data_IF_725200153008
#
_entry.id   IF_725200153008
#
_cell.length_a   1.000
_cell.length_b   1.000
_cell.length_c   1.000
_cell.angle_alpha   90.00
_cell.angle_beta   90.00
_cell.angle_gamma   90.00
#
_symmetry.space_group_name_H-M   'P 1'
#
loop_
_entity.id
_entity.type
_entity.pdbx_description
1 polymer ?
#
# COMPACT_ATOMS: atom_id res chain seq x y z
N UNK A 1 7.72 -12.59 -40.11
CA UNK A 1 6.78 -12.23 -38.30
C UNK A 1 8.56 -12.27 -37.82
N UNK A 2 8.31 -11.01 -37.11
CA UNK A 2 9.04 -11.07 -35.83
C UNK A 2 8.81 -10.98 -34.65
N UNK A 3 9.41 -11.94 -33.54
CA UNK A 3 9.42 -12.41 -32.38
C UNK A 3 9.53 -11.16 -31.44
N UNK A 4 8.49 -11.15 -30.57
CA UNK A 4 7.78 -10.12 -29.40
C UNK A 4 8.36 -11.10 -27.92
N UNK A 5 8.99 -10.56 -27.54
CA UNK A 5 9.31 -10.89 -25.79
C UNK A 5 8.51 -9.98 -24.42
N UNK A 6 8.18 -10.68 -23.83
CA UNK A 6 8.19 -9.49 -22.05
C UNK A 6 9.12 -10.71 -21.08
N UNK A 7 8.96 -9.92 -20.12
CA UNK A 7 9.28 -10.68 -18.46
C UNK A 7 8.32 -10.38 -17.98
N UNK A 8 7.04 -11.12 -17.92
CA UNK A 8 6.01 -11.32 -16.90
C UNK A 8 6.03 -11.94 -15.77
N UNK A 9 5.44 -11.38 -14.38
CA UNK A 9 5.27 -12.08 -13.17
C UNK A 9 6.58 -11.79 -12.32
N UNK A 10 7.40 -11.40 -12.40
CA UNK A 10 8.70 -10.76 -11.97
C UNK A 10 8.84 -9.65 -10.87
N UNK A 11 8.19 -8.71 -10.98
CA UNK A 11 7.57 -7.35 -10.23
C UNK A 11 6.95 -7.25 -8.85
N UNK A 12 6.22 -8.57 -9.08
CA UNK A 12 4.59 -8.80 -8.31
C UNK A 12 4.75 -8.21 -7.05
N UNK A 13 6.14 -8.75 -6.23
CA UNK A 13 6.24 -8.68 -5.23
C UNK A 13 6.94 -7.28 -4.75
N UNK A 14 8.10 -7.08 -5.20
CA UNK A 14 8.66 -5.60 -5.07
C UNK A 14 7.42 -4.34 -5.02
N UNK A 15 6.75 -4.50 -6.06
CA UNK A 15 5.90 -3.68 -6.29
C UNK A 15 4.93 -3.36 -5.44
N UNK A 16 4.10 -4.74 -4.61
CA UNK A 16 3.89 -4.61 -3.59
C UNK A 16 4.30 -4.05 -2.21
N UNK A 17 5.09 -4.27 -1.97
CA UNK A 17 6.43 -3.60 -1.16
C UNK A 17 6.47 -2.39 -0.91
N UNK A 18 6.89 -2.11 -2.05
CA UNK A 18 6.67 -0.21 -2.69
C UNK A 18 5.11 0.33 -2.00
N UNK A 19 4.23 -0.50 -2.59
CA UNK A 19 2.82 -0.29 -2.71
C UNK A 19 2.67 0.33 -0.85
N UNK A 20 3.19 -0.45 -0.12
CA UNK A 20 2.52 -0.75 1.34
C UNK A 20 3.51 0.73 1.85
N UNK A 21 4.96 0.88 1.62
CA UNK A 21 6.32 1.26 2.15
C UNK A 21 4.93 2.69 1.94
N UNK A 22 4.78 3.02 0.73
CA UNK A 22 4.05 4.61 0.13
C UNK A 22 2.86 4.46 1.00
N UNK A 23 2.13 3.81 1.15
CA UNK A 23 0.58 3.61 2.24
C UNK A 23 1.22 4.28 3.75
N UNK A 24 2.22 3.85 4.13
CA UNK A 24 3.13 3.87 5.40
C UNK A 24 3.26 5.36 5.73
N UNK A 25 4.08 6.05 4.36
CA UNK A 25 5.08 7.27 4.20
C UNK A 25 4.28 8.34 4.41
N UNK A 26 2.60 8.21 3.43
CA UNK A 26 1.81 9.32 3.57
C UNK A 26 1.09 9.66 4.87
N UNK A 27 0.01 8.89 5.68
CA UNK A 27 -0.22 9.63 6.80
C UNK A 27 0.65 9.29 7.82
N UNK A 28 1.69 8.86 7.63
CA UNK A 28 2.89 9.24 9.10
C UNK A 28 4.22 10.51 8.23
N UNK A 29 3.98 10.86 7.43
CA UNK A 29 4.40 12.06 7.20
C UNK A 29 5.80 11.70 7.47
N UNK A 30 6.55 10.69 6.80
CA UNK A 30 8.10 10.17 6.63
C UNK A 30 8.52 11.05 5.90
N UNK A 31 8.43 11.72 4.52
CA UNK A 31 9.06 12.81 3.82
C UNK A 31 9.66 13.85 4.06
N UNK A 32 8.49 14.61 5.07
CA UNK A 32 8.57 15.75 5.52
C UNK A 32 9.38 15.57 6.76
N UNK A 33 9.30 14.31 7.82
CA UNK A 33 10.69 13.87 8.91
C UNK A 33 11.67 13.56 8.84
N UNK A 34 11.94 13.46 7.39
CA UNK A 34 13.24 12.83 6.89
C UNK A 34 13.56 14.59 6.33
N UNK A 35 12.92 15.01 5.38
CA UNK A 35 13.43 16.87 5.29
C UNK A 35 13.67 17.63 6.14
N UNK A 36 12.87 17.43 7.46
CA UNK A 36 13.54 17.91 8.40
C UNK A 36 14.96 17.74 9.29
N UNK A 37 14.79 16.55 9.11
CA UNK A 37 16.09 16.00 9.82
C UNK A 37 17.45 16.05 9.00
N UNK A 38 17.12 16.15 7.54
CA UNK A 38 18.41 16.54 6.57
C UNK A 38 18.37 17.72 5.91
N UNK A 39 17.49 18.73 6.19
CA UNK A 39 17.55 19.97 6.19
C UNK A 39 18.74 21.16 6.87
N UNK A 40 19.04 22.14 6.85
CA UNK A 40 19.97 22.38 7.51
C UNK A 40 19.56 23.96 8.31
N UNK A 41 17.45 23.40 9.02
CA UNK A 41 16.91 23.98 9.86
C UNK A 41 17.30 23.52 11.52
N UNK A 42 17.78 23.56 11.80
CA UNK A 42 18.00 22.48 13.21
C UNK A 42 16.61 22.14 13.65
N UNK A 43 16.02 20.98 14.19
CA UNK A 43 15.58 19.98 14.47
C UNK A 43 14.90 20.67 15.92
N UNK A 44 13.77 21.10 16.34
CA UNK A 44 14.09 22.44 17.70
C UNK A 44 13.19 20.97 19.15
N UNK A 45 13.61 19.38 18.25
CA UNK A 45 13.10 18.62 19.79
C UNK A 45 11.88 17.82 19.19
N UNK A 46 11.62 16.81 19.46
CA UNK A 46 10.11 16.49 20.24
C UNK A 46 9.41 17.24 20.85
N UNK A 47 7.62 17.19 20.81
CA UNK A 47 6.62 17.66 20.97
C UNK A 47 5.94 16.80 20.53
N UNK A 48 4.08 17.09 21.89
CA UNK A 48 3.30 16.43 21.31
C UNK A 48 2.27 16.68 20.00
N UNK A 49 2.65 17.81 19.50
CA UNK A 49 1.95 18.45 18.24
C UNK A 49 2.75 18.32 17.81
N UNK A 50 4.36 17.86 17.12
CA UNK A 50 4.90 17.74 16.42
C UNK A 50 4.62 16.48 15.55
N UNK A 51 4.82 16.58 14.40
CA UNK A 51 4.07 15.76 12.92
C UNK A 51 3.29 14.46 13.29
N UNK A 52 2.54 15.15 14.13
CA UNK A 52 0.72 13.96 13.98
C UNK A 52 0.44 13.45 12.67
N UNK A 53 -0.38 12.35 12.77
CA UNK A 53 -0.27 12.16 11.56
C UNK A 53 -1.33 10.97 11.81
N UNK A 54 -1.53 10.05 10.80
CA UNK A 54 -2.93 9.37 11.12
C UNK A 54 -2.77 8.14 11.05
N UNK A 55 -3.04 7.25 11.67
CA UNK A 55 -2.91 5.25 11.84
C UNK A 55 -3.46 4.87 10.67
N UNK A 56 -3.25 3.83 10.11
CA UNK A 56 -3.93 3.29 9.19
C UNK A 56 -4.74 2.09 9.49
N UNK A 57 -4.49 1.06 11.04
CA UNK A 57 -5.16 0.66 11.37
C UNK A 57 -6.77 0.63 11.26
N UNK A 58 -7.52 -0.09 11.54
CA UNK A 58 -8.99 0.01 11.06
C UNK A 58 -9.48 0.99 10.05
N UNK A 59 -8.41 0.80 9.03
CA UNK A 59 -9.49 1.65 7.70
C UNK A 59 -9.28 0.52 6.76
N UNK A 60 -10.44 1.48 5.74
CA UNK A 60 -10.80 0.38 4.50
C UNK A 60 -9.69 0.45 3.41
N UNK A 61 -9.12 0.08 2.88
CA UNK A 61 -8.41 -0.28 1.53
C UNK A 61 -8.99 -0.44 0.35
N UNK A 62 -9.30 0.44 -0.82
CA UNK A 62 -9.83 0.22 -2.29
C UNK A 62 -8.72 -0.03 -3.35
N UNK A 63 -8.79 -1.28 -3.73
CA UNK A 63 -8.12 -1.81 -4.46
C UNK A 63 -8.62 -1.63 -5.95
N UNK A 64 -8.46 -1.08 -6.91
CA UNK A 64 -8.76 -0.95 -8.16
C UNK A 64 -8.21 -2.01 -9.44
N UNK A 65 -8.25 -2.85 -9.53
CA UNK A 65 -7.54 -3.85 -10.47
C UNK A 65 -6.98 -5.02 -9.41
N UNK A 66 -7.89 -5.98 -8.87
CA UNK A 66 -6.89 -7.05 -7.80
C UNK A 66 -6.89 -8.14 -9.42
N UNK A 67 -5.50 -7.83 -10.03
CA UNK A 67 -4.27 -8.61 -10.43
C UNK A 67 -3.33 -9.50 -9.19
N UNK A 68 -2.12 -9.79 -10.28
CA UNK A 68 -0.99 -10.68 -9.18
C UNK A 68 -0.19 -9.22 -8.18
N UNK A 69 -0.18 -8.10 -8.72
CA UNK A 69 -0.06 -6.64 -7.62
C UNK A 69 -0.67 -6.78 -6.70
N UNK A 70 -2.30 -6.29 -6.95
CA UNK A 70 -3.10 -5.73 -6.38
C UNK A 70 -3.87 -6.74 -5.02
N UNK A 71 -3.39 -8.66 -5.66
CA UNK A 71 -3.63 -9.73 -4.50
C UNK A 71 -2.27 -9.51 -3.33
N UNK A 72 -1.33 -9.47 -4.12
CA UNK A 72 -0.07 -9.09 -3.00
C UNK A 72 0.43 -8.43 -2.16
N UNK A 73 -0.59 -6.94 -2.73
CA UNK A 73 -1.30 -5.80 -1.28
C UNK A 73 -1.76 -6.30 -0.90
N UNK A 74 -2.91 -6.65 -0.86
CA UNK A 74 -4.30 -6.74 -0.51
C UNK A 74 -3.55 -8.14 0.93
N UNK A 75 -2.92 -9.05 0.49
CA UNK A 75 -2.08 -9.92 1.33
C UNK A 75 -1.69 -9.41 2.77
N UNK A 76 -0.94 -8.44 2.16
CA UNK A 76 0.10 -7.45 3.23
C UNK A 76 -0.82 -6.34 4.15
N UNK A 77 -1.42 -5.67 3.43
CA UNK A 77 -2.25 -4.74 3.36
C UNK A 77 -3.21 -5.08 5.04
N UNK A 78 -4.00 -6.58 4.67
CA UNK A 78 -4.43 -7.32 5.79
C UNK A 78 -3.68 -7.56 7.14
N UNK A 79 -2.31 -7.43 7.18
CA UNK A 79 -1.58 -8.10 8.13
C UNK A 79 -1.51 -6.55 9.01
N UNK A 80 -1.65 -5.34 8.26
CA UNK A 80 -1.73 -4.48 8.92
C UNK A 80 -3.10 -3.51 9.60
N UNK A 81 -4.03 -4.41 9.81
CA UNK A 81 -5.68 -4.30 9.68
C UNK A 81 -6.69 -3.94 9.35
N UNK A 82 -6.05 -3.73 7.67
CA UNK A 82 -6.78 -3.02 7.04
C UNK A 82 -7.77 -3.50 6.58
N UNK A 83 -9.24 -3.45 6.09
CA UNK A 83 -10.46 -3.66 5.26
C UNK A 83 -10.29 -3.78 4.19
N UNK A 84 -10.28 -5.28 2.84
CA UNK A 84 -9.88 -4.49 1.49
C UNK A 84 -11.26 -4.58 1.16
N UNK A 85 -11.30 -4.29 0.20
CA UNK A 85 -12.41 -3.80 -1.30
C UNK A 85 -12.11 -3.59 -2.37
N UNK A 86 -12.52 -4.11 -3.29
CA UNK A 86 -11.73 -4.75 -4.56
C UNK A 86 -12.87 -3.83 -5.50
N UNK A 87 -12.39 -3.36 -6.93
CA UNK A 87 -13.12 -3.24 -8.22
C UNK A 87 -12.12 -3.71 -9.11
N UNK A 88 -12.86 -4.74 -10.20
CA UNK A 88 -12.50 -5.03 -11.26
C UNK A 88 -12.87 -4.71 -12.46
N UNK A 89 -12.71 -4.64 -13.73
CA UNK A 89 -13.52 -3.90 -15.09
C UNK A 89 -13.74 -5.20 -15.80
N UNK A 90 -13.93 -6.91 -15.29
CA UNK A 90 -14.26 -8.03 -15.83
C UNK A 90 -13.82 -8.83 -14.94
N UNK A 91 -14.99 -9.72 -13.86
CA UNK A 91 -14.47 -10.43 -12.43
C UNK A 91 -13.75 -11.73 -13.00
N UNK A 92 -12.62 -11.38 -13.41
CA UNK A 92 -11.72 -12.77 -13.20
C UNK A 92 -11.51 -13.76 -11.71
N UNK A 93 -11.53 -14.86 -12.39
CA UNK A 93 -11.32 -16.23 -11.43
C UNK A 93 -11.21 -15.68 -10.22
N UNK A 94 -12.16 -16.24 -8.87
CA UNK A 94 -11.54 -16.05 -7.75
C UNK A 94 -10.41 -16.52 -7.08
N UNK A 95 -9.04 -16.14 -6.78
CA UNK A 95 -8.36 -16.44 -5.95
C UNK A 95 -7.85 -15.75 -4.80
N UNK A 96 -9.03 -14.51 -4.73
CA UNK A 96 -9.12 -13.91 -3.61
C UNK A 96 -10.73 -13.60 -3.04
N UNK A 97 -11.54 -14.22 -3.42
CA UNK A 97 -12.70 -14.32 -2.59
C UNK A 97 -12.62 -14.72 -1.25
N UNK A 98 -11.70 -13.81 -0.24
CA UNK A 98 -12.22 -13.96 1.10
C UNK A 98 -13.41 -13.80 1.83
N UNK A 99 -13.72 -14.80 2.33
CA UNK A 99 -15.18 -15.33 3.51
C UNK A 99 -15.40 -13.96 4.00
N UNK A 100 -15.51 -12.67 3.49
CA UNK A 100 -15.94 -11.74 4.39
C UNK A 100 -17.64 -10.89 3.78
N UNK A 101 -17.89 -11.71 3.47
CA UNK A 101 -19.51 -11.21 2.50
C UNK A 101 -20.56 -12.33 3.38
N UNK A 102 -20.38 -11.92 4.88
CA UNK A 102 -21.49 -12.77 5.38
C UNK A 102 -21.37 -11.70 7.05
N UNK A 103 -21.49 -10.75 7.36
CA UNK A 103 -22.48 -10.48 8.68
C UNK A 103 -22.64 -8.68 8.85
#
# INVERSE_FOLDING_TARGET
GITVTNTPNVLTEDTADMTMALMLAVPRRLAEGANVLTGDKKWAGWSPTWMLGRRIWGKRLGIVGMGRIGTAVARRAKAFGLSIHYHNRHRGLPAVEDRQSTR
#
